data_IF_698191053838
#
_entry.id   IF_698191053838
#
_cell.length_a   1.000
_cell.length_b   1.000
_cell.length_c   1.000
_cell.angle_alpha   90.00
_cell.angle_beta   90.00
_cell.angle_gamma   90.00
#
_symmetry.space_group_name_H-M   'P 1'
#
loop_
_entity.id
_entity.type
_entity.pdbx_description
1 polymer ?
#
# COMPACT_ATOMS: atom_id res chain seq x y z
N UNK A 1 1.84 -2.40 7.37
CA UNK A 1 2.65 -3.91 7.07
C UNK A 1 2.46 -3.86 5.73
N UNK A 2 2.56 -4.36 4.53
CA UNK A 2 2.39 -4.49 3.24
C UNK A 2 2.86 -6.03 2.64
N UNK A 3 2.11 -6.15 1.79
CA UNK A 3 2.23 -7.74 1.40
C UNK A 3 3.64 -7.97 0.21
N UNK A 4 3.75 -6.56 -0.75
CA UNK A 4 4.64 -7.37 -1.69
C UNK A 4 6.04 -5.80 -1.82
N UNK A 5 6.40 -5.96 -2.38
CA UNK A 5 7.65 -4.92 -2.92
C UNK A 5 7.42 -4.06 -3.91
N UNK A 6 6.50 -4.21 -4.42
CA UNK A 6 5.82 -3.42 -5.16
C UNK A 6 4.56 -2.13 -4.01
N UNK A 7 3.96 -3.10 -3.12
CA UNK A 7 3.51 -1.53 -2.12
C UNK A 7 4.28 -1.04 -1.63
N UNK A 8 5.71 -1.79 -1.11
CA UNK A 8 6.34 -1.12 -0.50
C UNK A 8 6.93 -0.45 -0.82
N UNK A 9 7.18 -0.37 -2.00
CA UNK A 9 7.87 0.77 -3.20
C UNK A 9 6.96 2.10 -2.99
N UNK A 10 5.82 2.16 -2.97
CA UNK A 10 4.56 3.12 -2.70
C UNK A 10 4.58 3.37 -1.87
N UNK A 11 4.41 2.94 -0.71
CA UNK A 11 4.21 3.34 0.27
C UNK A 11 5.56 4.45 1.14
N UNK A 12 6.73 3.75 1.06
CA UNK A 12 8.39 4.53 0.72
C UNK A 12 8.15 5.83 0.64
N UNK A 13 7.47 5.77 -0.56
CA UNK A 13 7.72 7.06 -1.66
C UNK A 13 6.62 8.17 -0.87
N UNK A 14 5.68 7.38 -0.54
CA UNK A 14 4.42 8.55 -0.04
C UNK A 14 5.30 9.22 1.04
N UNK A 15 5.62 8.04 1.97
CA UNK A 15 5.74 8.40 3.62
C UNK A 15 7.40 9.43 3.79
N UNK A 16 7.89 9.03 2.40
CA UNK A 16 9.34 10.27 2.64
C UNK A 16 9.12 11.56 1.94
N UNK A 17 8.32 11.33 0.56
CA UNK A 17 7.81 12.85 0.30
C UNK A 17 6.99 13.86 0.06
N UNK A 18 5.95 12.75 0.60
CA UNK A 18 4.84 13.37 1.21
C UNK A 18 4.61 14.10 2.51
N UNK A 19 5.09 13.06 3.27
CA UNK A 19 5.06 13.70 4.62
C UNK A 19 6.02 13.83 5.60
N UNK A 20 7.54 13.70 4.54
CA UNK A 20 8.74 14.30 5.23
C UNK A 20 9.09 13.76 6.15
N UNK A 21 8.83 12.35 6.10
CA UNK A 21 9.40 11.04 7.24
C UNK A 21 11.00 10.95 6.67
N UNK A 22 12.41 10.75 6.81
CA UNK A 22 13.41 10.35 6.65
C UNK A 22 13.31 9.12 6.93
N UNK A 23 14.13 8.01 5.53
CA UNK A 23 14.82 7.09 6.61
C UNK A 23 15.82 6.59 7.12
N UNK A 24 15.54 5.96 8.36
CA UNK A 24 16.22 6.13 9.33
C UNK A 24 16.46 4.68 9.80
N UNK A 25 17.86 4.36 9.79
CA UNK A 25 17.90 3.08 10.59
C UNK A 25 17.92 3.06 12.09
N UNK A 26 16.31 2.97 12.74
CA UNK A 26 16.08 2.95 13.82
C UNK A 26 15.96 0.88 14.40
N UNK A 27 17.27 1.34 15.29
CA UNK A 27 16.67 -0.58 15.70
C UNK A 27 16.01 -0.70 17.04
N UNK A 28 15.11 -1.96 16.84
CA UNK A 28 14.15 -1.97 17.07
C UNK A 28 14.70 -3.31 18.17
N UNK A 29 15.01 -3.28 19.41
CA UNK A 29 15.16 -4.54 20.21
C UNK A 29 14.43 -5.82 19.84
N UNK A 30 14.84 -6.82 20.39
CA UNK A 30 14.19 -7.94 19.64
C UNK A 30 13.71 -8.50 18.42
N UNK A 31 12.91 -7.61 17.65
CA UNK A 31 12.22 -7.27 16.28
C UNK A 31 12.83 -8.45 15.03
N UNK A 32 14.17 -8.45 15.24
CA UNK A 32 14.70 -9.75 14.63
C UNK A 32 15.30 -10.45 15.21
N UNK A 33 14.75 -10.86 16.58
CA UNK A 33 14.93 -11.61 16.64
C UNK A 33 13.47 -13.14 16.85
N UNK A 34 12.74 -12.58 16.15
CA UNK A 34 11.09 -13.38 16.06
C UNK A 34 10.75 -14.36 15.22
N UNK A 35 11.73 -14.88 14.90
CA UNK A 35 12.07 -16.24 14.24
C UNK A 35 11.78 -16.18 12.64
N UNK A 36 11.27 -14.91 12.19
CA UNK A 36 11.23 -14.27 11.28
C UNK A 36 12.19 -13.14 10.54
N UNK A 37 12.66 -13.89 9.28
CA UNK A 37 12.93 -12.93 8.40
C UNK A 37 12.48 -11.61 8.29
N UNK A 38 12.20 -10.79 8.72
CA UNK A 38 11.68 -9.52 8.51
C UNK A 38 12.46 -8.57 7.66
N UNK A 39 11.90 -8.64 6.49
CA UNK A 39 12.29 -7.40 5.60
C UNK A 39 11.16 -5.95 6.10
N UNK A 40 12.28 -5.21 6.73
CA UNK A 40 11.50 -4.20 7.22
C UNK A 40 12.50 -2.54 6.66
N UNK A 41 11.71 -1.41 6.52
CA UNK A 41 13.03 -0.35 6.59
C UNK A 41 12.11 0.65 8.27
N UNK A 42 12.84 1.62 8.40
CA UNK A 42 12.32 2.23 9.36
C UNK A 42 12.31 3.85 8.85
N UNK A 43 11.37 4.39 9.79
CA UNK A 43 11.52 6.16 9.24
C UNK A 43 11.25 7.21 10.29
N UNK A 44 12.28 8.10 10.34
CA UNK A 44 11.74 9.18 11.53
C UNK A 44 11.39 10.37 11.46
N UNK A 45 10.33 10.61 11.84
CA UNK A 45 9.66 12.63 11.47
C UNK A 45 9.63 12.82 12.95
N UNK A 46 10.19 13.70 13.81
CA UNK A 46 10.36 14.19 15.24
C UNK A 46 10.67 12.93 16.00
N UNK A 47 9.52 12.83 17.30
CA UNK A 47 9.45 11.25 18.16
C UNK A 47 8.68 10.51 17.41
N UNK A 48 8.19 10.49 15.94
CA UNK A 48 7.08 9.44 15.81
C UNK A 48 8.58 8.23 14.48
N UNK A 49 8.57 6.85 14.72
CA UNK A 49 9.04 6.32 14.38
C UNK A 49 8.12 5.29 13.38
N UNK A 50 7.95 4.69 12.09
CA UNK A 50 7.50 4.13 11.39
C UNK A 50 8.05 3.32 11.10
N UNK A 51 7.70 1.89 10.84
CA UNK A 51 8.33 0.15 10.93
C UNK A 51 7.48 -0.08 9.54
N UNK A 52 7.94 0.10 8.21
CA UNK A 52 7.51 -0.55 7.12
C UNK A 52 8.03 -1.81 6.87
N UNK A 53 6.97 -2.89 7.54
CA UNK A 53 7.47 -4.28 7.25
C UNK A 53 6.90 -4.77 6.03
N UNK A 54 7.44 -5.50 5.11
CA UNK A 54 7.08 -6.74 3.88
C UNK A 54 7.11 -7.79 4.42
N UNK A 55 5.95 -8.18 4.54
CA UNK A 55 4.88 -9.86 5.21
C UNK A 55 5.27 -10.52 4.22
N UNK A 56 5.82 -10.42 2.64
CA UNK A 56 6.31 -10.94 1.45
C UNK A 56 5.37 -11.77 0.79
N UNK A 57 3.94 -11.80 1.06
CA UNK A 57 3.06 -12.57 0.67
C UNK A 57 1.36 -12.36 1.63
N UNK A 58 0.22 -12.31 1.09
CA UNK A 58 -0.89 -12.50 1.83
C UNK A 58 -1.32 -13.30 2.96
N UNK A 59 -0.25 -14.48 2.72
CA UNK A 59 -0.60 -15.74 3.73
C UNK A 59 0.14 -15.33 5.05
N UNK A 60 1.42 -15.20 4.86
CA UNK A 60 2.58 -14.51 5.71
C UNK A 60 1.91 -13.60 6.31
N UNK A 61 1.18 -12.66 5.77
CA UNK A 61 0.85 -11.03 6.75
C UNK A 61 0.35 -11.51 8.22
N UNK A 62 -0.55 -12.32 8.06
CA UNK A 62 -1.19 -13.24 9.23
C UNK A 62 -0.37 -13.50 10.51
N UNK A 63 1.09 -13.88 9.90
CA UNK A 63 1.63 -14.88 10.89
C UNK A 63 2.90 -13.66 11.15
N UNK A 64 3.12 -12.99 10.67
CA UNK A 64 3.92 -11.63 10.50
C UNK A 64 3.32 -10.74 11.96
N UNK A 65 1.57 -10.47 11.62
CA UNK A 65 1.20 -9.71 12.65
C UNK A 65 0.98 -10.09 14.03
N UNK A 66 0.80 -11.60 14.04
CA UNK A 66 0.85 -12.15 14.87
C UNK A 66 2.02 -12.51 15.80
N UNK A 67 3.56 -12.59 15.08
CA UNK A 67 4.38 -12.38 16.10
C UNK A 67 4.72 -11.09 16.30
N UNK A 68 4.62 -9.70 15.40
CA UNK A 68 4.72 -8.47 16.13
C UNK A 68 3.75 -8.26 17.28
N UNK A 69 2.74 -8.80 17.70
CA UNK A 69 1.72 -8.23 18.30
C UNK A 69 2.31 -9.32 19.75
N UNK A 70 2.76 -10.70 19.50
CA UNK A 70 3.36 -11.35 20.66
C UNK A 70 4.73 -10.63 21.05
N UNK A 71 5.84 -10.82 20.02
CA UNK A 71 6.38 -9.71 20.67
C UNK A 71 6.67 -8.41 21.17
N UNK A 72 5.48 -7.34 21.15
CA UNK A 72 4.99 -6.54 21.39
C UNK A 72 5.25 -6.59 22.62
N UNK A 73 3.99 -7.53 22.96
CA UNK A 73 3.61 -7.98 24.39
C UNK A 73 4.78 -8.62 25.39
N UNK A 74 5.14 -9.28 24.92
CA UNK A 74 6.95 -10.01 25.44
C UNK A 74 7.60 -9.06 25.96
N UNK A 75 7.81 -7.94 25.31
CA UNK A 75 9.26 -7.29 25.60
C UNK A 75 8.91 -5.84 26.07
N UNK A 76 7.46 -5.80 26.30
CA UNK A 76 6.75 -4.54 27.02
C UNK A 76 6.87 -2.93 25.84
N UNK A 77 6.68 -3.60 24.68
CA UNK A 77 7.23 -2.32 23.67
C UNK A 77 5.99 -1.89 23.12
N UNK A 78 5.75 -0.23 23.24
CA UNK A 78 4.69 0.32 23.44
C UNK A 78 4.23 0.25 21.79
N UNK A 79 3.44 -0.78 20.80
CA UNK A 79 2.81 -0.24 19.72
C UNK A 79 1.66 0.74 19.63
N UNK A 80 1.70 1.60 19.25
CA UNK A 80 0.56 2.91 19.13
C UNK A 80 -0.37 2.05 18.13
N UNK A 81 0.38 2.00 16.55
CA UNK A 81 -1.00 2.08 15.37
C UNK A 81 0.05 0.56 14.95
N UNK A 82 -0.65 -0.29 14.09
CA UNK A 82 -0.90 -1.52 13.45
C UNK A 82 -1.44 -0.98 12.12
N UNK A 83 -0.78 -0.75 10.97
CA UNK A 83 -1.76 -0.83 10.19
C UNK A 83 -1.03 -1.86 9.06
N UNK A 84 -2.33 -2.35 8.12
CA UNK A 84 -2.64 -3.51 7.34
C UNK A 84 -2.91 -2.91 5.62
N UNK A 85 -1.84 -3.75 4.95
CA UNK A 85 -2.35 -2.74 3.60
C UNK A 85 -2.01 -3.89 2.82
N UNK A 86 -3.77 -4.37 1.82
CA UNK A 86 -3.65 -5.64 1.60
C UNK A 86 -5.03 -4.93 0.30
N UNK A 87 -4.41 -5.72 -1.19
CA UNK A 87 -5.53 -5.99 -1.93
C UNK A 87 -6.95 -6.46 -1.52
N UNK A 88 -8.01 -5.95 -2.16
CA UNK A 88 -9.53 -6.76 -1.88
C UNK A 88 -9.77 -7.58 -2.72
N UNK A 89 -9.08 -8.58 -2.56
CA UNK A 89 -9.29 -9.71 -3.80
C UNK A 89 -10.25 -11.04 -3.10
N UNK A 90 -10.55 -9.97 -1.83
CA UNK A 90 -11.76 -11.76 -1.19
C UNK A 90 -13.21 -11.04 -0.70
N UNK A 91 -14.21 -11.88 -0.60
CA UNK A 91 -15.34 -11.64 -0.17
C UNK A 91 -15.53 -11.32 0.77
N UNK A 92 -14.58 -11.11 1.54
CA UNK A 92 -14.79 -10.37 3.10
C UNK A 92 -14.20 -9.09 3.05
N UNK A 93 -14.98 -8.23 3.57
CA UNK A 93 -14.66 -7.13 4.35
C UNK A 93 -13.11 -6.84 4.73
N UNK A 94 -12.46 -6.13 4.77
CA UNK A 94 -11.12 -5.88 5.17
C UNK A 94 -10.88 -6.07 6.68
N UNK A 95 -11.76 -5.89 7.67
CA UNK A 95 -12.31 -5.52 9.05
C UNK A 95 -12.29 -6.85 9.39
N UNK A 96 -13.81 -7.71 8.54
CA UNK A 96 -13.82 -9.15 8.91
C UNK A 96 -12.63 -9.90 8.55
N UNK A 97 -11.98 -9.60 7.79
CA UNK A 97 -10.24 -10.39 7.63
C UNK A 97 -9.37 -10.13 8.60
N UNK A 98 -9.17 -8.98 9.06
CA UNK A 98 -8.53 -8.63 10.23
C UNK A 98 -8.80 -9.20 11.42
N UNK A 99 -10.34 -9.18 11.78
CA UNK A 99 -10.36 -9.74 12.77
C UNK A 99 -10.80 -11.08 13.07
N UNK A 100 -10.76 -11.62 11.99
CA UNK A 100 -10.38 -13.06 11.63
C UNK A 100 -8.40 -13.58 11.62
N UNK A 101 -8.18 -12.98 11.65
CA UNK A 101 -6.60 -12.96 11.71
C UNK A 101 -5.95 -12.90 12.70
N UNK A 102 -6.90 -11.71 14.13
CA UNK A 102 -6.12 -11.81 14.84
C UNK A 102 -7.11 -11.90 16.37
N UNK A 103 -8.41 -13.08 16.43
CA UNK A 103 -9.46 -13.88 16.72
C UNK A 103 -8.78 -13.97 18.31
N UNK A 104 -7.25 -14.31 18.24
CA UNK A 104 -6.71 -15.12 19.40
C UNK A 104 -6.20 -14.26 20.28
N UNK A 105 -6.44 -12.55 20.39
CA UNK A 105 -5.79 -11.10 20.52
C UNK A 105 -6.99 -10.74 21.38
N UNK A 106 -8.66 -11.14 21.39
CA UNK A 106 -9.86 -10.79 21.34
C UNK A 106 -9.96 -9.54 20.97
N UNK A 107 -9.89 -8.82 19.80
CA UNK A 107 -10.06 -7.51 19.50
C UNK A 107 -11.60 -7.36 19.63
N UNK A 108 -11.20 -5.63 19.82
CA UNK A 108 -12.53 -5.09 20.04
C UNK A 108 -12.63 -4.16 18.31
N UNK A 109 -13.94 -4.41 17.92
CA UNK A 109 -13.60 -3.71 16.77
C UNK A 109 -14.58 -1.88 16.89
N UNK A 110 -13.96 -1.17 16.51
CA UNK A 110 -14.42 0.28 17.07
C UNK A 110 -14.34 1.06 15.66
N UNK A 111 -15.43 1.80 15.29
CA UNK A 111 -15.57 1.81 13.67
C UNK A 111 -14.96 1.28 12.39
N UNK A 112 -13.60 1.49 11.68
CA UNK A 112 -13.03 1.50 11.10
C UNK A 112 -11.92 0.70 11.44
N UNK A 113 -11.73 0.47 12.77
CA UNK A 113 -10.36 -0.38 13.08
C UNK A 113 -10.65 -1.37 14.39
N UNK A 114 -9.34 -1.86 14.64
CA UNK A 114 -9.46 -2.71 15.55
C UNK A 114 -8.88 -2.63 16.65
N UNK A 115 -8.85 -2.84 18.07
CA UNK A 115 -7.96 -2.73 19.12
C UNK A 115 -7.92 -3.79 19.95
N UNK A 116 -6.18 -3.71 20.54
CA UNK A 116 -5.87 -4.58 21.19
C UNK A 116 -4.79 -3.85 22.21
N UNK A 117 -5.57 -4.28 23.19
CA UNK A 117 -5.32 -3.24 24.85
C UNK A 117 -5.11 -1.68 24.04
N UNK A 118 -4.22 -0.92 23.80
CA UNK A 118 -4.04 0.45 23.77
C UNK A 118 -3.32 0.52 22.27
N UNK A 119 -3.11 -0.98 21.65
CA UNK A 119 -3.07 -1.21 20.28
C UNK A 119 -3.92 -0.36 19.36
N UNK A 120 -4.23 0.40 17.92
CA UNK A 120 -4.73 0.45 17.16
C UNK A 120 -4.78 -0.22 16.16
N UNK A 121 -5.15 -0.69 15.93
CA UNK A 121 -5.27 -2.06 14.37
C UNK A 121 -5.52 -1.49 13.53
N UNK A 122 -5.35 -1.13 12.07
CA UNK A 122 -5.86 -0.03 10.76
C UNK A 122 -5.61 -1.03 9.48
N UNK A 123 -6.45 -1.40 9.07
CA UNK A 123 -6.68 -1.84 8.20
C UNK A 123 -7.10 -1.21 7.07
N UNK A 124 -6.48 -1.49 5.85
CA UNK A 124 -6.81 -0.26 4.92
C UNK A 124 -6.51 -1.76 3.40
N UNK A 125 -7.64 -1.38 2.52
CA UNK A 125 -7.95 -2.47 1.40
C UNK A 125 -7.46 -1.72 0.00
N UNK A 126 -6.26 -2.00 -0.56
CA UNK A 126 -6.12 -1.49 -1.59
C UNK A 126 -6.95 -1.27 -3.14
N UNK A 127 -7.25 -0.84 -3.46
CA UNK A 127 -7.75 -0.53 -4.81
C UNK A 127 -9.76 -0.22 -4.66
N UNK A 128 -9.75 0.05 -3.45
CA UNK A 128 -11.35 0.37 -3.29
C UNK A 128 -11.56 1.73 -4.19
N UNK A 129 -11.32 1.66 -5.38
CA UNK A 129 -12.09 2.78 -6.22
C UNK A 129 -12.94 2.50 -7.52
N UNK A 130 -13.38 3.36 -7.79
CA UNK A 130 -13.97 3.02 -9.27
C UNK A 130 -12.96 3.53 -10.64
N UNK A 131 -13.17 2.53 -11.87
CA UNK A 131 -12.70 3.48 -12.85
C UNK A 131 -13.42 3.60 -14.16
N UNK A 132 -13.39 4.78 -14.74
CA UNK A 132 -14.61 5.04 -15.32
C UNK A 132 -14.47 4.58 -16.68
N UNK A 133 -13.05 4.22 -17.47
CA UNK A 133 -12.50 3.50 -18.39
C UNK A 133 -12.74 2.38 -18.83
N UNK A 134 -13.60 1.91 -19.66
CA UNK A 134 -14.41 0.52 -20.32
C UNK A 134 -13.54 -0.50 -20.65
N UNK A 135 -12.00 0.14 -20.58
CA UNK A 135 -11.25 -1.19 -21.65
C UNK A 135 -10.60 -1.51 -20.02
N UNK A 136 -10.72 -1.05 -19.20
CA UNK A 136 -10.20 -2.09 -18.08
C UNK A 136 -10.80 -2.71 -17.01
N UNK A 137 -10.09 -3.59 -16.20
CA UNK A 137 -10.89 -4.65 -15.69
C UNK A 137 -10.56 -4.07 -14.09
N UNK A 138 -11.67 -3.83 -12.96
CA UNK A 138 -11.97 -3.49 -11.79
C UNK A 138 -11.20 -4.49 -10.70
N UNK A 139 -10.22 -4.55 -11.30
CA UNK A 139 -9.59 -5.52 -9.71
C UNK A 139 -8.66 -4.15 -8.63
N UNK A 140 -9.41 -4.80 -7.77
CA UNK A 140 -9.47 -3.93 -6.67
C UNK A 140 -7.92 -4.29 -6.09
N UNK A 141 -6.75 -3.93 -6.81
CA UNK A 141 -5.17 -3.81 -6.16
C UNK A 141 -4.55 -3.09 -5.89
N UNK A 142 -3.15 -2.54 -5.78
CA UNK A 142 -2.42 -1.40 -5.75
C UNK A 142 -2.35 -0.75 -6.86
N UNK A 143 -2.53 -1.97 -7.87
CA UNK A 143 -1.73 -1.22 -9.49
C UNK A 143 -3.46 -0.23 -10.41
N UNK A 144 -4.71 -0.55 -9.48
CA UNK A 144 -6.10 -0.32 -9.78
C UNK A 144 -5.74 1.42 -9.58
N UNK A 145 -5.11 1.37 -8.14
CA UNK A 145 -5.10 2.97 -7.90
C UNK A 145 -3.49 3.58 -8.54
N UNK A 146 -3.02 3.16 -9.16
CA UNK A 146 -1.80 3.37 -9.58
C UNK A 146 -2.23 3.96 -11.08
N UNK A 147 -3.01 2.93 -11.34
CA UNK A 147 -4.12 3.32 -12.86
C UNK A 147 -5.09 4.73 -12.84
N UNK A 148 -5.82 4.67 -11.76
CA UNK A 148 -6.40 6.04 -11.49
C UNK A 148 -5.51 7.83 -11.19
N UNK A 149 -4.34 7.16 -11.06
CA UNK A 149 -3.18 8.31 -10.83
C UNK A 149 -3.16 8.26 -11.91
N UNK A 150 -3.10 7.65 -12.99
CA UNK A 150 -2.18 7.53 -14.12
C UNK A 150 -3.02 7.64 -15.23
N UNK A 151 -4.39 8.09 -15.02
CA UNK A 151 -6.07 8.80 -15.53
C UNK A 151 -6.21 10.11 -14.84
N UNK A 152 -5.87 10.51 -14.01
CA UNK A 152 -5.95 11.86 -13.55
C UNK A 152 -5.02 12.82 -14.23
N UNK A 153 -3.56 12.60 -14.16
CA UNK A 153 -2.47 12.97 -14.39
C UNK A 153 -2.44 12.59 -16.53
N UNK A 154 -3.87 12.47 -16.88
CA UNK A 154 -3.91 12.36 -18.49
C UNK A 154 -2.76 11.68 -18.79
N UNK A 155 -1.85 10.39 -18.18
CA UNK A 155 -0.80 9.82 -19.18
C UNK A 155 -1.94 8.68 -19.84
N UNK A 156 -2.49 8.41 -19.42
CA UNK A 156 -3.75 6.99 -20.02
C UNK A 156 -4.01 7.58 -21.29
N UNK A 157 -5.05 9.18 -21.07
CA UNK A 157 -5.76 9.37 -22.17
C UNK A 157 -4.48 9.50 -23.72
N UNK A 158 -3.54 9.61 -23.84
CA UNK A 158 -2.15 9.28 -24.52
C UNK A 158 -2.23 8.61 -25.38
N UNK A 159 -2.13 7.51 -24.28
CA UNK A 159 -2.25 6.13 -24.83
C UNK A 159 -3.55 5.29 -25.19
N UNK A 160 -4.90 5.99 -25.61
CA UNK A 160 -5.97 5.47 -25.41
C UNK A 160 -6.20 4.35 -26.42
N UNK A 161 -5.44 4.59 -27.87
CA UNK A 161 -5.34 3.91 -29.12
C UNK A 161 -4.77 2.59 -28.85
N UNK A 162 -3.56 2.93 -28.18
CA UNK A 162 -2.98 1.10 -27.89
C UNK A 162 -3.30 0.55 -26.88
N UNK A 163 -4.74 0.88 -25.58
CA UNK A 163 -4.92 0.49 -24.75
C UNK A 163 -6.51 -0.64 -25.80
N UNK A 164 -6.98 0.34 -26.34
CA UNK A 164 -8.16 0.03 -27.08
C UNK A 164 -8.27 -1.57 -28.09
N UNK A 165 -6.49 -1.51 -28.70
CA UNK A 165 -5.63 -2.33 -29.74
C UNK A 165 -4.96 -2.97 -28.26
N UNK A 166 -4.74 -3.35 -27.81
CA UNK A 166 -4.56 -4.17 -26.65
C UNK A 166 -5.44 -5.26 -25.85
N UNK A 167 -6.69 -3.89 -25.76
CA UNK A 167 -8.20 -5.30 -25.61
C UNK A 167 -8.70 -5.94 -26.91
N UNK A 168 -8.25 -5.19 -27.67
CA UNK A 168 -9.01 -6.11 -29.05
C UNK A 168 -7.87 -7.72 -29.55
N UNK A 169 -6.47 -7.29 -29.13
CA UNK A 169 -5.72 -7.81 -29.23
C UNK A 169 -5.82 -9.47 -28.07
N UNK A 170 -6.32 -8.80 -27.16
CA UNK A 170 -6.68 -9.76 -25.79
C UNK A 170 -7.48 -10.55 -25.84
N UNK A 171 -8.71 -9.37 -26.59
CA UNK A 171 -9.85 -10.56 -26.51
C UNK A 171 -10.82 -10.29 -25.03
N UNK A 172 -10.28 -9.53 -24.30
CA UNK A 172 -10.58 -9.30 -22.81
C UNK A 172 -10.24 -7.66 -22.47
N UNK A 173 -11.36 -7.50 -21.65
CA UNK A 173 -10.49 -6.14 -20.56
C UNK A 173 -9.30 -6.00 -19.97
N UNK A 174 -8.57 -4.87 -20.24
CA UNK A 174 -7.09 -5.00 -19.95
C UNK A 174 -7.25 -5.03 -17.81
N UNK A 175 -6.46 -5.92 -17.31
CA UNK A 175 -5.79 -5.62 -15.82
C UNK A 175 -5.17 -4.74 -15.56
N UNK A 176 -5.28 -4.11 -14.42
CA UNK A 176 -4.57 -3.02 -13.63
C UNK A 176 -3.02 -2.99 -13.94
N UNK A 177 -2.87 -4.73 -14.15
CA UNK A 177 -1.75 -4.87 -14.09
C UNK A 177 -1.15 -4.97 -15.93
N UNK A 178 -1.74 -4.69 -16.42
CA UNK A 178 -1.55 -4.86 -18.06
C UNK A 178 -1.13 -3.15 -18.32
N UNK A 179 -2.16 -2.69 -17.69
CA UNK A 179 -1.64 -1.01 -17.63
C UNK A 179 -0.59 -0.65 -17.16
N UNK A 180 0.01 -1.34 -16.34
CA UNK A 180 1.39 -1.21 -15.74
C UNK A 180 2.70 -1.25 -16.83
N UNK A 181 2.38 -2.34 -17.66
CA UNK A 181 3.63 -2.07 -18.64
C UNK A 181 3.36 -1.07 -20.08
N UNK A 182 1.86 -0.78 -20.01
CA UNK A 182 1.86 0.46 -20.74
C UNK A 182 2.23 1.80 -20.23
N UNK A 183 2.15 1.55 -18.75
CA UNK A 183 2.93 3.24 -18.38
C UNK A 183 4.39 2.96 -18.47
N UNK A 184 5.18 1.79 -18.44
CA UNK A 184 6.42 1.52 -18.66
C UNK A 184 7.04 2.13 -19.88
N UNK A 185 5.61 1.83 -20.47
CA UNK A 185 6.52 2.57 -22.28
C UNK A 185 5.95 3.81 -22.00
N UNK A 186 5.19 3.96 -21.70
CA UNK A 186 4.92 5.67 -21.82
C UNK A 186 5.73 6.24 -21.00
N UNK A 187 6.27 6.66 -20.03
CA UNK A 187 7.59 6.53 -19.26
C UNK A 187 8.55 6.36 -19.38
N UNK A 188 9.25 6.03 -20.77
CA UNK A 188 10.51 5.23 -21.25
C UNK A 188 11.32 4.46 -20.13
N UNK A 189 10.66 3.78 -19.22
CA UNK A 189 11.28 3.16 -18.00
C UNK A 189 12.13 2.68 -18.53
N UNK A 190 13.29 2.38 -18.36
CA UNK A 190 14.53 1.13 -18.75
C UNK A 190 14.35 0.36 -17.31
N UNK A 191 14.04 0.92 -16.22
CA UNK A 191 14.59 -0.04 -15.18
C UNK A 191 14.25 -1.49 -15.01
N UNK A 192 14.54 -2.79 -14.39
CA UNK A 192 14.82 -3.93 -14.31
C UNK A 192 12.88 -4.40 -13.07
N UNK A 193 12.65 -3.62 -12.84
CA UNK A 193 11.08 -3.63 -11.56
C UNK A 193 9.90 -3.26 -11.37
N UNK A 194 8.96 -3.32 -11.48
CA UNK A 194 7.71 -2.67 -11.61
C UNK A 194 7.65 -2.34 -10.42
N UNK A 195 8.43 -1.93 -9.16
CA UNK A 195 8.30 -1.24 -8.00
C UNK A 195 9.26 0.21 -8.06
N UNK A 196 10.63 0.03 -9.13
CA UNK A 196 10.88 1.22 -9.41
C UNK A 196 10.15 1.92 -10.14
N UNK A 197 9.65 1.96 -11.29
CA UNK A 197 8.34 2.86 -12.17
C UNK A 197 7.29 3.00 -11.36
N UNK A 198 6.65 2.68 -10.36
CA UNK A 198 6.09 2.95 -9.28
C UNK A 198 6.56 4.30 -8.19
N UNK A 199 7.64 4.06 -7.85
CA UNK A 199 7.95 5.23 -7.42
C UNK A 199 8.51 6.35 -8.39
N UNK A 200 9.00 6.13 -9.78
CA UNK A 200 9.06 7.21 -10.99
C UNK A 200 8.00 7.61 -10.67
N UNK A 201 6.99 6.71 -11.46
CA UNK A 201 4.91 7.55 -11.22
C UNK A 201 5.29 8.41 -10.35
N UNK A 202 5.09 7.92 -9.11
CA UNK A 202 4.68 9.11 -7.96
C UNK A 202 5.89 9.85 -8.00
N UNK A 203 6.67 9.98 -8.02
CA UNK A 203 8.07 11.20 -8.03
C UNK A 203 7.97 12.12 -8.93
N UNK A 204 7.34 11.66 -10.52
CA UNK A 204 7.13 12.54 -11.46
C UNK A 204 5.91 13.29 -11.52
N UNK A 205 5.14 12.96 -10.82
CA UNK A 205 3.53 13.55 -11.11
C UNK A 205 3.63 14.81 -9.94
N UNK A 206 4.23 14.30 -8.59
CA UNK A 206 4.30 14.77 -7.35
C UNK A 206 5.39 16.34 -8.06
N UNK A 207 6.48 16.32 -8.86
CA UNK A 207 7.19 17.07 -9.07
C UNK A 207 6.64 17.96 -9.86
N UNK A 208 5.96 17.49 -11.26
CA UNK A 208 5.18 18.35 -11.67
C UNK A 208 4.10 19.01 -11.50
N UNK A 209 2.58 17.90 -10.85
CA UNK A 209 1.63 18.16 -10.58
C UNK A 209 1.18 17.87 -9.42
N UNK A 210 1.55 18.53 -8.00
CA UNK A 210 1.72 18.00 -6.78
C UNK A 210 -0.02 18.22 -6.78
N UNK A 211 -0.92 18.85 -6.83
CA UNK A 211 -2.34 18.82 -6.37
C UNK A 211 -3.08 17.36 -7.61
N UNK A 212 -2.65 16.89 -8.75
CA UNK A 212 -2.93 15.70 -8.74
C UNK A 212 -2.63 14.57 -7.81
N UNK A 213 -1.39 14.69 -6.98
CA UNK A 213 -1.19 13.78 -5.84
C UNK A 213 -2.37 13.63 -5.06
N UNK A 214 -2.71 15.20 -4.27
CA UNK A 214 -2.85 15.76 -3.65
C UNK A 214 -4.99 15.17 -3.87
N UNK A 215 -5.28 15.35 -4.51
CA UNK A 215 -6.81 15.19 -5.06
C UNK A 215 -6.87 13.29 -4.99
N UNK A 216 -5.63 12.66 -5.93
CA UNK A 216 -5.60 11.10 -5.81
C UNK A 216 -5.40 10.48 -4.00
N UNK A 217 -4.68 11.20 -3.24
CA UNK A 217 -4.66 10.51 -1.97
C UNK A 217 -6.00 10.93 -1.16
N UNK A 218 -6.97 12.23 -1.27
CA UNK A 218 -8.13 12.32 -0.74
C UNK A 218 -9.47 11.07 -1.70
N UNK A 219 -9.56 11.01 -2.51
CA UNK A 219 -10.39 10.50 -3.43
C UNK A 219 -10.28 8.78 -2.97
N UNK A 220 -9.09 8.60 -2.85
CA UNK A 220 -9.00 6.35 -2.27
C UNK A 220 -9.06 6.58 -1.23
N UNK A 221 -9.01 7.40 -0.20
CA UNK A 221 -9.18 7.36 1.08
C UNK A 221 -7.70 7.15 1.87
N UNK A 222 -6.92 7.01 1.09
CA UNK A 222 -5.14 7.15 1.30
C UNK A 222 -4.89 8.00 2.38
N UNK A 223 -5.57 9.64 2.00
CA UNK A 223 -5.15 11.10 2.65
C UNK A 223 -5.27 10.09 4.50
N UNK A 224 -7.09 10.11 4.48
CA UNK A 224 -7.33 9.55 5.30
C UNK A 224 -6.21 8.23 6.68
N UNK A 225 -5.86 7.46 5.69
CA UNK A 225 -5.14 6.29 6.52
C UNK A 225 -3.96 7.22 6.61
N UNK A 226 -3.16 7.51 5.62
CA UNK A 226 -1.70 8.24 5.37
C UNK A 226 -1.44 9.36 7.20
N UNK A 227 -2.83 10.15 6.75
CA UNK A 227 -2.91 10.90 8.28
C UNK A 227 -2.72 10.12 9.51
N UNK A 228 -3.43 9.24 9.64
CA UNK A 228 -3.69 8.43 10.78
C UNK A 228 -2.43 7.52 11.00
N UNK A 229 -1.27 7.21 10.20
CA UNK A 229 -0.27 6.85 10.37
C UNK A 229 1.00 7.84 10.54
N UNK A 230 1.19 9.07 10.40
CA UNK A 230 1.50 9.67 10.65
C UNK A 230 1.50 10.77 11.63
N UNK A 231 0.48 10.56 11.85
CA UNK A 231 0.51 11.79 13.13
C UNK A 231 0.25 10.84 14.60
#
# INVERSE_FOLDING_TARGET
MVEGQTDRAVFETLIEKIYGFRKEKVEIEGLGKTGFNLTYVTFRKDNTVIVLINAQDKYRMKDVLRNVLSWANFHKVKLHRISLLRDIDTNLDIIGWAKSSLRQFSPTVKGTSLWINDTEIIPFGLGNVDIENPVIEKKRELELLLTLLAEKESTLSRFQRSLNQLKEDTGRRLKPKDIMHVLAIAKEYDGNSMSGLYRKLIEDILRRNPEVIEEFLKETGLREFLDKITG
#
